data_IF_982486235650
#
_entry.id   IF_982486235650
#
_cell.length_a   1.000
_cell.length_b   1.000
_cell.length_c   1.000
_cell.angle_alpha   90.00
_cell.angle_beta   90.00
_cell.angle_gamma   90.00
#
_symmetry.space_group_name_H-M   'P 1'
#
loop_
_entity.id
_entity.type
_entity.pdbx_description
1 polymer ?
#
# COMPACT_ATOMS: atom_id res chain seq x y z
N UNK A 1 10.93 2.30 22.19
CA UNK A 1 10.80 1.37 20.43
C UNK A 1 10.09 0.54 20.85
N UNK A 2 9.54 0.12 21.59
CA UNK A 2 8.23 -1.01 21.94
C UNK A 2 6.98 -0.74 21.40
N UNK A 3 6.80 -1.13 20.39
CA UNK A 3 5.32 -0.84 20.16
C UNK A 3 4.85 0.83 19.16
N UNK A 4 5.26 0.87 18.04
CA UNK A 4 6.09 1.77 17.46
C UNK A 4 4.91 1.63 16.01
N UNK A 5 4.11 1.91 15.47
CA UNK A 5 3.65 1.26 14.28
C UNK A 5 3.82 2.00 13.46
N UNK A 6 4.92 2.94 13.00
CA UNK A 6 5.51 3.20 11.94
C UNK A 6 6.59 2.51 11.35
N UNK A 7 6.73 1.80 12.18
CA UNK A 7 8.19 0.59 12.26
C UNK A 7 7.04 -0.54 11.41
N UNK A 8 5.95 -0.97 12.36
CA UNK A 8 4.88 -1.91 11.77
C UNK A 8 4.42 -1.37 10.32
N UNK A 9 4.58 -0.08 9.67
CA UNK A 9 4.30 -0.06 8.13
C UNK A 9 5.17 0.20 7.28
N UNK A 10 6.36 0.27 7.93
CA UNK A 10 7.95 0.29 7.33
C UNK A 10 7.93 -1.63 6.93
N UNK A 11 7.85 -2.25 8.06
CA UNK A 11 8.16 -3.59 7.99
C UNK A 11 6.85 -3.92 7.03
N UNK A 12 5.38 -4.01 6.99
CA UNK A 12 4.71 -4.76 5.74
C UNK A 12 4.73 -3.93 4.39
N UNK A 13 5.43 -2.92 3.95
CA UNK A 13 6.29 -2.38 2.83
C UNK A 13 6.98 -3.39 2.29
N UNK A 14 7.89 -3.79 3.11
CA UNK A 14 9.43 -4.35 2.77
C UNK A 14 8.45 -6.21 2.61
N UNK A 15 7.51 -6.68 3.20
CA UNK A 15 6.93 -7.78 3.06
C UNK A 15 6.20 -7.54 1.52
N UNK A 16 5.31 -6.61 1.63
CA UNK A 16 4.48 -6.51 0.16
C UNK A 16 5.39 -6.47 -0.99
N UNK A 17 6.54 -5.95 -0.77
CA UNK A 17 7.26 -5.91 -2.07
C UNK A 17 7.79 -7.43 -2.10
N UNK A 18 8.56 -8.21 -1.15
CA UNK A 18 9.39 -9.45 -0.95
C UNK A 18 7.62 -10.39 -1.94
N UNK A 19 6.58 -10.09 -1.25
CA UNK A 19 5.47 -11.03 -1.85
C UNK A 19 5.42 -10.82 -3.33
N UNK A 20 5.49 -9.48 -4.08
CA UNK A 20 4.95 -9.10 -5.10
C UNK A 20 6.03 -10.39 -5.74
N UNK A 21 8.05 -9.82 -5.39
CA UNK A 21 8.74 -10.63 -6.08
C UNK A 21 8.31 -12.30 -6.00
N UNK A 22 7.90 -12.38 -5.19
CA UNK A 22 7.44 -14.26 -5.08
C UNK A 22 6.62 -14.39 -5.94
N UNK A 23 5.69 -13.79 -6.33
CA UNK A 23 4.73 -14.08 -7.12
C UNK A 23 4.74 -13.48 -8.44
N UNK A 24 5.70 -12.90 -8.79
CA UNK A 24 6.23 -13.35 -10.19
C UNK A 24 7.19 -14.12 -10.38
N UNK A 25 8.21 -14.35 -9.30
CA UNK A 25 8.92 -15.85 -9.31
C UNK A 25 8.26 -17.33 -9.58
N UNK A 26 6.70 -17.20 -9.06
CA UNK A 26 6.12 -18.20 -9.85
C UNK A 26 5.24 -18.64 -10.50
N UNK A 27 5.22 -17.29 -11.47
CA UNK A 27 4.96 -17.18 -12.61
C UNK A 27 2.91 -17.15 -12.35
N UNK A 28 2.88 -16.68 -11.13
CA UNK A 28 1.60 -16.19 -10.80
C UNK A 28 0.92 -15.32 -11.59
N UNK A 29 0.17 -15.32 -12.54
CA UNK A 29 -0.83 -13.86 -13.04
C UNK A 29 -1.55 -13.69 -12.34
N UNK A 30 -1.80 -13.14 -11.68
CA UNK A 30 -2.84 -11.98 -10.85
C UNK A 30 -3.38 -10.91 -12.05
N UNK A 31 -4.12 -10.36 -11.95
CA UNK A 31 -5.21 -10.14 -13.26
C UNK A 31 -4.36 -8.45 -13.20
N UNK A 32 -4.15 -7.96 -13.88
CA UNK A 32 -3.33 -6.55 -13.67
C UNK A 32 -4.19 -5.69 -13.04
N UNK A 33 -5.35 -5.28 -13.01
CA UNK A 33 -6.09 -4.55 -12.15
C UNK A 33 -5.94 -4.78 -10.75
N UNK A 34 -6.27 -5.92 -10.33
CA UNK A 34 -5.83 -6.57 -9.17
C UNK A 34 -4.93 -6.42 -8.55
N UNK A 35 -3.73 -6.56 -9.64
CA UNK A 35 -2.30 -6.30 -8.76
C UNK A 35 -1.89 -5.01 -8.37
N UNK A 36 -2.36 -4.21 -9.39
CA UNK A 36 -2.48 -2.38 -9.23
C UNK A 36 -3.76 -1.91 -7.66
N UNK A 37 -3.99 -2.16 -7.77
CA UNK A 37 -5.17 -2.35 -6.83
C UNK A 37 -4.35 -2.92 -5.72
N UNK A 38 -3.83 -4.10 -5.40
CA UNK A 38 -2.95 -4.51 -4.22
C UNK A 38 -2.03 -3.88 -4.07
N UNK A 39 -1.19 -3.23 -5.18
CA UNK A 39 0.24 -2.59 -4.10
C UNK A 39 -0.42 -1.30 -3.90
N UNK A 40 -1.29 -0.74 -4.20
CA UNK A 40 -1.66 0.82 -4.31
C UNK A 40 -2.57 0.75 -2.56
N UNK A 41 -3.26 -0.31 -2.57
CA UNK A 41 -4.15 -0.27 -0.99
C UNK A 41 -4.24 -1.02 -0.18
N UNK A 42 -3.00 -2.06 -0.01
CA UNK A 42 -3.07 -2.81 0.99
C UNK A 42 -2.05 -2.10 2.33
N UNK A 43 -1.07 -1.66 2.08
CA UNK A 43 -0.55 -0.16 2.98
C UNK A 43 -1.62 -0.10 3.94
N UNK A 44 -2.20 1.17 2.62
CA UNK A 44 -3.47 1.79 3.55
C UNK A 44 -4.54 0.97 4.31
N UNK A 45 -5.21 0.54 3.82
CA UNK A 45 -5.93 -0.97 4.47
C UNK A 45 -5.50 -1.35 5.73
N UNK A 46 -3.97 -1.61 5.90
CA UNK A 46 -3.42 -2.05 6.88
C UNK A 46 -2.86 -0.73 8.40
N UNK A 47 -2.90 0.25 7.37
CA UNK A 47 -2.43 1.37 8.18
C UNK A 47 -4.07 1.68 8.57
N UNK A 48 -5.00 1.66 8.34
CA UNK A 48 -6.84 1.99 8.46
C UNK A 48 -6.88 1.30 9.72
N UNK A 49 -6.65 -0.16 9.74
CA UNK A 49 -6.71 -1.64 10.32
C UNK A 49 -6.11 -0.99 11.92
N UNK A 50 -4.83 -1.16 12.10
CA UNK A 50 -3.81 -0.42 12.37
C UNK A 50 -4.52 0.46 13.57
N UNK A 51 -4.48 1.52 12.90
CA UNK A 51 -5.29 2.68 13.49
C UNK A 51 -6.40 2.48 14.59
N UNK A 52 -7.28 1.90 14.28
CA UNK A 52 -8.52 1.47 14.98
C UNK A 52 -8.03 0.36 16.09
N UNK A 53 -7.11 -0.22 16.01
CA UNK A 53 -6.62 -0.97 17.40
C UNK A 53 -5.51 -0.47 18.09
N UNK A 54 -4.66 0.48 17.35
CA UNK A 54 -4.04 1.33 18.43
C UNK A 54 -4.90 2.12 19.95
N UNK A 55 -4.53 1.61 20.92
CA UNK A 55 -5.14 2.13 22.29
C UNK A 55 -4.70 3.47 22.40
N UNK A 56 -4.88 3.79 22.78
CA UNK A 56 -4.35 5.30 23.78
C UNK A 56 -2.98 5.17 24.22
N UNK A 57 -2.05 5.63 23.00
CA UNK A 57 -0.34 5.64 23.08
C UNK A 57 -0.04 7.06 22.59
N UNK A 58 1.05 7.22 23.13
CA UNK A 58 1.85 8.20 22.46
C UNK A 58 1.83 8.31 21.16
N UNK A 59 1.92 7.49 20.67
CA UNK A 59 2.07 7.87 18.63
C UNK A 59 0.39 7.80 18.50
N UNK A 60 -0.67 8.02 19.13
CA UNK A 60 -2.06 7.63 18.20
C UNK A 60 -2.45 8.80 17.49
N UNK A 61 -2.37 9.97 17.77
CA UNK A 61 -2.50 10.87 17.04
C UNK A 61 -1.71 11.46 15.99
N UNK A 62 -0.24 11.00 15.96
CA UNK A 62 0.96 11.27 14.64
C UNK A 62 0.66 10.20 13.43
N UNK A 63 -0.04 8.92 14.13
CA UNK A 63 -0.25 7.74 13.19
C UNK A 63 -1.74 8.01 12.67
N UNK A 64 -2.58 8.86 13.38
CA UNK A 64 -3.93 9.01 12.49
C UNK A 64 -3.76 9.87 11.33
N UNK A 65 -2.66 11.05 11.43
CA UNK A 65 -2.31 11.94 10.57
C UNK A 65 -1.58 10.98 9.43
N UNK A 66 -0.62 10.13 9.95
CA UNK A 66 0.03 9.59 8.50
C UNK A 66 -0.68 8.35 7.96
N UNK A 67 -1.96 7.77 8.43
CA UNK A 67 -3.03 7.10 8.31
C UNK A 67 -3.42 7.89 6.93
N UNK A 68 -4.10 8.98 7.06
CA UNK A 68 -4.70 9.95 6.56
C UNK A 68 -3.84 10.04 5.13
N UNK A 69 -2.54 10.70 5.69
CA UNK A 69 -1.74 10.82 4.49
C UNK A 69 -1.51 10.00 3.24
N UNK A 70 -1.26 8.67 4.08
CA UNK A 70 -1.03 7.26 2.95
C UNK A 70 -2.16 6.69 2.37
N UNK A 71 -3.39 7.04 2.71
CA UNK A 71 -4.95 6.95 1.75
C UNK A 71 -4.92 7.59 0.68
N UNK A 72 -4.41 8.71 1.08
CA UNK A 72 -4.94 10.13 0.12
C UNK A 72 -3.65 9.72 -0.99
N UNK A 73 -2.58 10.01 -0.62
CA UNK A 73 -1.30 9.43 -1.87
C UNK A 73 -1.59 7.94 -2.41
N UNK A 74 -2.62 6.99 -2.02
CA UNK A 74 -2.32 5.57 -2.34
C UNK A 74 -3.48 6.04 -3.34
N UNK A 75 -4.18 6.71 -3.42
CA UNK A 75 -5.57 7.64 -4.16
C UNK A 75 -5.08 8.01 -5.48
N UNK A 76 -4.32 8.95 -5.03
CA UNK A 76 -3.54 9.49 -6.30
C UNK A 76 -2.24 8.36 -7.06
N UNK A 77 -1.91 8.23 -6.05
CA UNK A 77 -0.97 6.64 -6.94
C UNK A 77 -1.52 5.62 -8.09
N UNK A 78 -2.60 5.22 -7.23
CA UNK A 78 -3.75 4.50 -8.11
C UNK A 78 -4.48 5.10 -9.80
N UNK A 79 -4.98 6.23 -9.38
CA UNK A 79 -5.31 7.32 -10.26
C UNK A 79 -3.68 7.77 -11.67
N UNK A 80 -2.74 7.49 -10.76
CA UNK A 80 -1.77 8.13 -11.85
C UNK A 80 -1.38 6.91 -12.32
N UNK A 81 -1.28 5.60 -11.94
CA UNK A 81 -0.47 4.42 -12.61
C UNK A 81 -2.18 4.03 -13.77
N UNK A 82 -2.99 4.01 -12.98
CA UNK A 82 -3.81 3.55 -14.09
C UNK A 82 -4.19 4.33 -15.27
N UNK A 83 -3.79 5.38 -15.45
CA UNK A 83 -3.79 6.67 -16.51
C UNK A 83 -2.53 6.24 -17.21
N UNK A 84 -1.39 5.83 -16.42
CA UNK A 84 0.20 5.77 -17.10
C UNK A 84 -0.04 4.44 -17.90
N UNK A 85 -0.57 3.53 -16.98
CA UNK A 85 -1.34 1.93 -18.01
C UNK A 85 -2.00 2.32 -18.89
N UNK A 86 -3.14 2.88 -18.76
CA UNK A 86 -3.94 2.97 -19.66
C UNK A 86 -3.41 3.66 -20.72
N UNK A 87 -1.80 4.56 -21.04
CA UNK A 87 -1.13 5.55 -21.98
C UNK A 87 -0.35 4.51 -22.65
N UNK A 88 0.50 3.39 -21.79
CA UNK A 88 1.10 2.40 -22.41
C UNK A 88 0.65 1.66 -23.00
N UNK A 89 -1.10 0.93 -22.73
CA UNK A 89 -1.35 0.61 -23.90
C UNK A 89 -1.69 1.10 -25.11
N UNK A 90 -2.06 2.38 -25.09
CA UNK A 90 -2.07 3.18 -26.79
C UNK A 90 -1.53 3.82 -27.42
N UNK A 91 -0.41 3.64 -26.78
CA UNK A 91 1.06 3.80 -27.33
C UNK A 91 2.07 2.56 -27.92
N UNK A 92 1.12 1.24 -27.38
CA UNK A 92 1.72 -0.11 -27.87
C UNK A 92 0.96 -0.51 -29.21
N UNK A 93 0.55 0.03 -29.75
CA UNK A 93 -0.55 0.21 -30.98
C UNK A 93 -0.06 0.73 -31.87
#
# INVERSE_FOLDING_TARGET
MKNNPFLTVILLFCIQVLLINYLDYIDFEMGEGLSLAFMCFLIPTVSVVLNSFLRESRYKKSFRYFTFFIVIVSLLAFVALSYLGALGRAYQH
#
